data_IF_612269608381
#
_entry.id   IF_612269608381
#
_cell.length_a   1.000
_cell.length_b   1.000
_cell.length_c   1.000
_cell.angle_alpha   90.00
_cell.angle_beta   90.00
_cell.angle_gamma   90.00
#
_symmetry.space_group_name_H-M   'P 1'
#
loop_
_entity.id
_entity.type
_entity.pdbx_description
1 polymer ?
#
# COMPACT_ATOMS: atom_id res chain seq x y z
N UNK A 1 8.77 -13.88 26.42
CA UNK A 1 9.51 -14.25 25.24
C UNK A 1 10.63 -14.23 25.39
N UNK A 2 10.91 -15.41 25.48
CA UNK A 2 12.83 -15.70 25.30
C UNK A 2 13.43 -14.68 24.23
N UNK A 3 14.80 -14.32 24.75
CA UNK A 3 15.39 -13.29 24.11
C UNK A 3 15.63 -13.99 22.36
N UNK A 4 15.56 -15.38 22.05
CA UNK A 4 16.03 -16.38 21.01
C UNK A 4 14.95 -15.79 19.97
N UNK A 5 13.37 -16.47 20.70
CA UNK A 5 12.29 -15.97 19.57
C UNK A 5 12.08 -14.55 19.39
N UNK A 6 12.33 -13.59 20.32
CA UNK A 6 12.42 -12.29 19.70
C UNK A 6 13.28 -11.54 18.81
N UNK A 7 14.74 -12.48 18.50
CA UNK A 7 15.61 -11.93 17.32
C UNK A 7 14.73 -12.90 16.11
N UNK A 8 14.49 -14.24 16.20
CA UNK A 8 13.83 -14.79 14.99
C UNK A 8 12.71 -13.74 14.49
N UNK A 9 11.76 -13.39 15.41
CA UNK A 9 10.86 -12.67 14.42
C UNK A 9 12.14 -11.40 13.79
N UNK A 10 12.58 -10.96 14.57
CA UNK A 10 12.59 -9.59 13.67
C UNK A 10 13.62 -9.63 12.54
N UNK A 11 13.97 -11.01 11.98
CA UNK A 11 14.85 -10.84 11.03
C UNK A 11 13.65 -11.68 10.23
N UNK A 12 12.89 -12.65 10.43
CA UNK A 12 12.01 -13.37 9.81
C UNK A 12 11.25 -11.70 8.75
N UNK A 13 10.22 -10.95 9.86
CA UNK A 13 9.85 -9.44 9.35
C UNK A 13 10.91 -8.88 8.78
N UNK A 14 11.70 -8.88 8.73
CA UNK A 14 13.32 -7.46 8.44
C UNK A 14 13.19 -8.21 7.22
N UNK A 15 13.75 -9.52 6.96
CA UNK A 15 13.61 -9.76 5.74
C UNK A 15 12.16 -10.07 4.55
N UNK A 16 11.17 -10.43 5.00
CA UNK A 16 9.98 -10.20 4.83
C UNK A 16 9.79 -8.93 4.08
N UNK A 17 9.68 -8.06 4.87
CA UNK A 17 9.99 -6.53 4.25
C UNK A 17 11.07 -6.06 3.25
N UNK A 18 12.05 -6.60 2.97
CA UNK A 18 13.41 -5.88 2.64
C UNK A 18 12.54 -6.75 0.45
N UNK A 19 11.79 -8.19 0.90
CA UNK A 19 11.42 -8.80 0.06
C UNK A 19 10.21 -8.15 -0.79
N UNK A 20 9.86 -7.35 0.03
CA UNK A 20 8.57 -6.79 -0.60
C UNK A 20 8.84 -5.94 -1.03
N UNK A 21 10.02 -4.76 -0.61
CA UNK A 21 10.46 -3.79 -1.27
C UNK A 21 11.11 -4.52 -2.54
N UNK A 22 11.69 -5.24 -2.95
CA UNK A 22 11.85 -5.65 -4.36
C UNK A 22 10.66 -5.96 -5.12
N UNK A 23 9.72 -6.37 -4.37
CA UNK A 23 8.72 -7.03 -5.22
C UNK A 23 8.19 -5.43 -5.62
N UNK A 24 7.73 -4.40 -5.04
CA UNK A 24 7.29 -3.12 -5.54
C UNK A 24 8.05 -2.40 -6.29
N UNK A 25 9.93 -2.66 -6.24
CA UNK A 25 10.45 -1.96 -7.11
C UNK A 25 10.99 -2.44 -8.32
N UNK A 26 10.58 -4.10 -8.59
CA UNK A 26 10.00 -4.72 -9.76
C UNK A 26 8.99 -4.46 -10.31
N UNK A 27 7.60 -4.59 -9.87
CA UNK A 27 6.55 -4.06 -10.50
C UNK A 27 6.42 -2.13 -11.11
N UNK A 28 7.57 -1.44 -10.13
CA UNK A 28 6.95 -0.04 -10.57
C UNK A 28 8.37 -0.11 -11.54
N UNK A 29 9.02 -0.78 -11.71
CA UNK A 29 9.97 -0.69 -13.00
C UNK A 29 8.88 -1.40 -14.77
N UNK A 30 8.09 -1.84 -14.55
CA UNK A 30 7.27 -2.38 -15.43
C UNK A 30 6.32 -1.21 -15.98
N UNK A 31 6.64 -0.68 -17.68
CA UNK A 31 5.70 0.31 -18.11
C UNK A 31 4.50 0.35 -17.78
N UNK A 32 3.86 1.28 -18.05
CA UNK A 32 2.29 1.76 -17.73
C UNK A 32 1.28 0.43 -18.76
N UNK A 33 1.66 0.24 -20.37
CA UNK A 33 1.00 -0.72 -21.07
C UNK A 33 1.27 -2.51 -20.31
N UNK A 34 2.64 -2.10 -19.80
CA UNK A 34 2.52 -4.13 -19.62
C UNK A 34 1.84 -4.39 -17.82
N UNK A 35 1.85 -2.68 -17.18
CA UNK A 35 0.81 -3.16 -16.00
C UNK A 35 -0.67 -2.61 -16.31
N UNK A 36 -0.95 -2.65 -16.98
CA UNK A 36 -2.33 -2.08 -17.72
C UNK A 36 -3.07 -3.24 -17.25
N UNK A 37 -4.39 -3.12 -17.13
CA UNK A 37 -5.69 -4.55 -16.70
C UNK A 37 -6.40 -3.70 -17.79
N UNK A 38 -6.41 -2.72 -18.72
CA UNK A 38 -7.45 -2.31 -19.61
C UNK A 38 -7.86 -3.71 -20.77
N UNK A 39 -6.76 -4.53 -21.16
CA UNK A 39 -7.45 -5.37 -22.07
C UNK A 39 -8.28 -6.58 -21.07
N UNK A 40 -7.77 -6.73 -19.83
CA UNK A 40 -8.00 -7.60 -19.14
C UNK A 40 -9.45 -7.09 -19.19
N UNK A 41 -9.87 -6.18 -18.42
CA UNK A 41 -11.07 -5.62 -18.29
C UNK A 41 -12.24 -5.45 -19.63
N UNK A 42 -11.41 -5.15 -20.54
CA UNK A 42 -12.53 -4.82 -21.81
C UNK A 42 -12.54 -6.17 -22.57
N UNK A 43 -12.03 -7.56 -21.71
CA UNK A 43 -12.36 -8.74 -22.16
C UNK A 43 -13.10 -9.13 -21.68
N UNK A 44 -14.21 -9.10 -20.20
CA UNK A 44 -14.66 -9.07 -19.50
C UNK A 44 -16.16 -8.65 -19.15
N UNK A 45 -15.71 -7.35 -19.68
CA UNK A 45 -16.76 -5.95 -19.25
C UNK A 45 -16.99 -5.48 -20.71
N UNK A 46 -18.58 -5.49 -20.76
CA UNK A 46 -19.06 -4.71 -22.12
C UNK A 46 -19.18 -2.77 -21.63
N UNK A 47 -18.21 -2.47 -22.03
CA UNK A 47 -17.77 -1.01 -21.99
C UNK A 47 -19.32 0.20 -21.87
N UNK A 48 -19.52 -0.32 -22.80
CA UNK A 48 -21.29 0.22 -23.46
C UNK A 48 -22.34 -0.57 -22.10
N UNK A 49 -22.42 -1.23 -21.31
CA UNK A 49 -23.23 -1.78 -20.37
C UNK A 49 -23.17 -0.87 -19.19
N UNK A 50 -21.83 -0.62 -18.95
CA UNK A 50 -21.41 0.10 -17.89
C UNK A 50 -21.57 1.48 -17.90
N UNK A 51 -21.52 2.01 -18.93
CA UNK A 51 -21.99 3.43 -19.01
C UNK A 51 -23.12 3.75 -18.48
N UNK A 52 -24.26 3.15 -18.63
CA UNK A 52 -25.61 3.11 -18.48
C UNK A 52 -25.88 2.77 -16.50
N UNK A 53 -24.69 1.97 -16.01
CA UNK A 53 -24.78 2.11 -14.97
C UNK A 53 -23.61 2.61 -13.84
N UNK A 54 -23.19 3.67 -14.64
CA UNK A 54 -22.01 4.65 -13.90
C UNK A 54 -22.30 5.67 -13.47
N UNK A 55 -22.63 6.08 -12.17
CA UNK A 55 -22.88 7.19 -11.54
C UNK A 55 -22.20 8.65 -12.53
N UNK A 56 -22.65 9.56 -12.63
CA UNK A 56 -22.27 10.61 -13.35
C UNK A 56 -21.46 11.49 -13.08
N UNK A 57 -19.96 11.06 -12.25
CA UNK A 57 -19.16 11.84 -11.82
C UNK A 57 -17.66 11.93 -12.70
N UNK A 58 -17.09 13.28 -12.62
CA UNK A 58 -16.12 13.28 -12.92
C UNK A 58 -15.00 14.02 -11.68
N UNK A 59 -13.98 13.51 -12.05
CA UNK A 59 -12.55 14.51 -11.02
C UNK A 59 -11.32 14.53 -12.39
N UNK A 60 -10.32 15.39 -11.65
CA UNK A 60 -8.93 15.59 -12.31
C UNK A 60 -8.10 14.93 -11.40
N UNK A 61 -7.31 14.20 -11.70
CA UNK A 61 -6.43 13.02 -11.12
C UNK A 61 -4.62 14.27 -11.63
N UNK A 62 -4.14 14.33 -10.91
CA UNK A 62 -2.53 15.21 -11.63
C UNK A 62 -2.89 15.22 -13.13
N UNK A 63 -3.86 16.38 -13.47
CA UNK A 63 -4.18 16.47 -15.21
C UNK A 63 -4.72 15.50 -15.69
N UNK A 64 -5.43 14.49 -15.28
CA UNK A 64 -5.79 13.27 -15.63
C UNK A 64 -6.94 13.34 -15.27
N UNK A 65 -8.25 13.35 -16.54
CA UNK A 65 -9.46 13.27 -16.43
C UNK A 65 -9.57 12.30 -16.13
N UNK A 66 -10.60 11.94 -14.97
CA UNK A 66 -11.61 10.78 -14.84
C UNK A 66 -12.61 10.89 -14.82
N UNK A 67 -13.72 10.03 -16.15
CA UNK A 67 -14.99 10.18 -15.87
C UNK A 67 -15.76 9.15 -16.23
N UNK A 68 -16.80 9.30 -15.90
CA UNK A 68 -17.96 8.12 -16.35
C UNK A 68 -17.74 7.27 -17.99
N UNK A 69 -17.18 8.96 -18.73
CA UNK A 69 -17.33 8.41 -20.22
C UNK A 69 -16.22 7.16 -20.50
N UNK A 70 -15.31 6.88 -19.24
CA UNK A 70 -14.48 6.03 -19.28
C UNK A 70 -14.49 4.92 -18.49
N UNK A 71 -15.79 4.29 -18.39
CA UNK A 71 -16.07 3.50 -16.89
C UNK A 71 -14.73 2.24 -16.50
N UNK A 72 -14.58 2.10 -17.71
CA UNK A 72 -13.14 0.76 -18.05
C UNK A 72 -11.82 1.55 -17.23
N UNK A 73 -11.32 2.86 -17.59
CA UNK A 73 -10.37 3.56 -17.47
C UNK A 73 -10.65 4.15 -15.52
N UNK A 74 -11.87 4.33 -15.30
CA UNK A 74 -12.13 4.68 -13.70
C UNK A 74 -12.35 3.56 -12.90
N UNK A 75 -12.34 2.16 -13.70
CA UNK A 75 -12.25 1.31 -12.66
C UNK A 75 -10.66 0.73 -12.62
N UNK A 76 -9.79 0.90 -13.90
CA UNK A 76 -8.85 0.61 -13.68
C UNK A 76 -7.43 1.64 -12.87
N UNK A 77 -7.89 2.60 -12.99
CA UNK A 77 -7.53 3.76 -12.06
C UNK A 77 -8.12 3.20 -10.65
N UNK A 78 -8.67 2.70 -10.08
CA UNK A 78 -9.40 2.61 -8.64
C UNK A 78 -8.72 1.47 -8.54
N UNK A 79 -8.72 -0.08 -9.16
CA UNK A 79 -7.91 -0.90 -8.75
C UNK A 79 -6.57 -0.24 -8.88
N UNK A 80 -5.95 0.40 -9.31
CA UNK A 80 -4.41 0.36 -9.57
C UNK A 80 -4.07 0.75 -7.95
N UNK A 81 -5.22 2.20 -7.70
CA UNK A 81 -4.83 3.12 -6.47
C UNK A 81 -4.63 1.81 -4.99
N UNK A 82 -6.29 1.06 -5.53
CA UNK A 82 -6.29 0.17 -4.27
C UNK A 82 -4.77 -0.78 -3.72
N UNK A 83 -4.32 -0.89 -5.19
CA UNK A 83 -2.92 -1.98 -4.96
C UNK A 83 -2.25 -1.08 -4.18
N UNK A 84 -1.44 0.08 -4.96
CA UNK A 84 -1.16 0.83 -3.99
C UNK A 84 -1.04 0.95 -2.22
N UNK A 85 -2.10 1.57 -2.30
CA UNK A 85 -2.73 1.56 -0.89
C UNK A 85 -2.29 -0.32 -0.34
N UNK A 86 -2.50 -1.24 -0.56
CA UNK A 86 -2.40 -2.26 -0.33
C UNK A 86 -1.31 -2.91 -0.33
N UNK A 87 -0.23 -2.64 -1.24
CA UNK A 87 1.87 -2.60 -1.47
C UNK A 87 2.24 -1.74 -0.03
N UNK A 88 1.62 -0.65 -0.05
CA UNK A 88 2.34 -0.07 1.25
C UNK A 88 1.55 0.03 2.50
N UNK A 89 0.65 -0.36 2.62
CA UNK A 89 0.23 -0.91 3.99
C UNK A 89 0.84 -2.18 4.50
N UNK A 90 0.97 -3.34 3.88
CA UNK A 90 1.83 -4.31 3.61
C UNK A 90 2.85 -4.09 4.23
N UNK A 91 3.55 -3.19 3.43
CA UNK A 91 5.38 -2.80 3.92
C UNK A 91 5.38 -1.86 5.27
N UNK A 92 4.53 -1.19 5.56
CA UNK A 92 4.54 -0.36 6.63
C UNK A 92 4.23 -1.70 8.05
N UNK A 93 3.06 -2.47 7.63
CA UNK A 93 2.80 -3.63 8.56
C UNK A 93 4.07 -4.60 9.31
N UNK A 94 4.70 -5.29 7.92
CA UNK A 94 6.02 -5.46 8.12
C UNK A 94 6.67 -4.79 8.83
N UNK A 95 7.60 -3.80 8.62
CA UNK A 95 7.84 -2.68 9.34
C UNK A 95 7.66 -2.71 10.68
N UNK A 96 6.82 -2.16 11.06
CA UNK A 96 5.98 -2.21 12.41
C UNK A 96 6.16 -3.37 13.29
N UNK A 97 5.57 -4.98 12.73
CA UNK A 97 6.04 -6.40 13.22
C UNK A 97 7.22 -6.39 13.59
N UNK A 98 8.24 -6.05 12.44
CA UNK A 98 9.69 -6.31 12.68
C UNK A 98 10.78 -5.73 14.21
N UNK A 99 9.91 -4.35 13.89
CA UNK A 99 10.34 -3.01 15.03
C UNK A 99 9.83 -3.39 16.65
N UNK A 100 8.40 -4.07 16.51
CA UNK A 100 7.84 -4.37 17.98
C UNK A 100 8.27 -5.33 18.32
N UNK A 101 9.12 -6.77 17.53
CA UNK A 101 9.86 -7.52 18.18
C UNK A 101 10.84 -7.55 18.79
N UNK A 102 11.33 -5.83 18.90
CA UNK A 102 12.64 -5.37 19.44
C UNK A 102 11.85 -4.63 21.27
N UNK A 103 12.65 -4.71 21.88
CA UNK A 103 12.35 -3.82 23.40
C UNK A 103 12.28 -1.95 22.99
N UNK A 104 11.49 -1.71 22.09
CA UNK A 104 11.35 -0.26 21.41
C UNK A 104 9.78 0.13 22.32
N UNK A 105 10.01 1.26 22.13
CA UNK A 105 8.49 2.17 22.14
C UNK A 105 7.58 1.50 21.01
N UNK A 106 6.11 1.48 21.54
CA UNK A 106 5.46 1.00 20.52
C UNK A 106 5.76 2.26 19.93
N UNK A 107 5.15 3.99 19.68
CA UNK A 107 5.42 4.68 18.93
C UNK A 107 6.57 4.83 18.30
N UNK A 108 8.01 4.63 19.00
CA UNK A 108 8.97 4.66 18.21
C UNK A 108 8.83 3.68 16.68
N UNK A 109 8.58 2.51 17.19
CA UNK A 109 8.39 1.29 16.14
C UNK A 109 7.17 1.98 15.01
N UNK A 110 5.91 2.61 15.14
CA UNK A 110 5.12 2.16 14.50
C UNK A 110 5.63 4.43 13.60
N UNK A 111 6.11 5.02 14.38
CA UNK A 111 6.21 6.12 13.73
C UNK A 111 7.97 6.20 12.71
N UNK A 112 9.07 4.62 13.18
CA UNK A 112 9.99 4.17 12.20
C UNK A 112 9.81 3.51 11.32
N UNK A 113 8.60 2.80 11.45
CA UNK A 113 7.39 1.75 9.99
C UNK A 113 7.59 2.70 9.50
N UNK A 114 6.79 4.14 9.71
CA UNK A 114 5.45 4.87 8.69
C UNK A 114 7.01 5.26 8.01
N UNK A 115 8.50 6.37 8.52
CA UNK A 115 9.02 6.64 8.02
C UNK A 115 9.70 6.31 6.90
N UNK A 116 10.25 5.10 7.02
CA UNK A 116 10.80 3.83 6.57
C UNK A 116 9.86 4.04 4.82
N UNK A 117 8.53 3.39 5.12
CA UNK A 117 7.64 3.44 4.34
C UNK A 117 7.29 4.80 3.52
N UNK A 118 7.37 5.65 4.12
CA UNK A 118 6.90 6.80 3.57
C UNK A 118 8.01 7.48 2.39
N UNK A 119 9.42 7.53 2.97
CA UNK A 119 10.93 7.42 2.07
C UNK A 119 11.02 6.38 0.75
N UNK A 120 10.06 5.21 1.48
CA UNK A 120 10.22 4.45 0.12
C UNK A 120 9.16 4.95 -1.16
N UNK A 121 8.02 5.17 -0.38
CA UNK A 121 6.47 5.53 -1.45
C UNK A 121 7.41 6.63 -2.63
N UNK A 122 8.02 7.65 -1.65
CA UNK A 122 8.61 8.29 -2.12
C UNK A 122 9.75 8.39 -3.46
N UNK A 123 10.89 7.37 -2.74
CA UNK A 123 11.56 6.91 -3.42
C UNK A 123 11.17 6.00 -4.82
N UNK A 124 10.26 5.24 -4.79
CA UNK A 124 9.35 4.50 -5.82
C UNK A 124 8.83 5.37 -6.90
N UNK A 125 8.09 6.04 -6.54
CA UNK A 125 7.58 7.38 -7.33
C UNK A 125 8.40 8.25 -8.52
N UNK A 126 9.63 8.48 -7.52
CA UNK A 126 11.07 9.35 -8.21
C UNK A 126 11.65 8.24 -8.72
N UNK A 127 11.59 6.86 -8.97
CA UNK A 127 11.59 5.97 -9.61
C UNK A 127 11.18 5.49 -10.86
N UNK A 128 10.24 5.95 -11.01
CA UNK A 128 9.09 5.32 -11.81
C UNK A 128 9.13 6.79 -12.57
N UNK A 129 9.43 8.12 -12.55
CA UNK A 129 10.00 8.87 -13.84
C UNK A 129 10.98 8.60 -14.58
N UNK A 130 12.27 7.28 -14.04
CA UNK A 130 13.07 7.03 -15.36
C UNK A 130 12.41 6.14 -15.99
N UNK A 131 11.69 5.30 -15.48
CA UNK A 131 11.15 4.26 -16.69
C UNK A 131 10.37 5.00 -17.98
N UNK A 132 10.35 4.36 -19.09
CA UNK A 132 10.15 4.90 -20.52
C UNK A 132 8.54 4.78 -20.60
N UNK A 133 7.87 5.44 -20.43
CA UNK A 133 6.36 5.30 -20.72
C UNK A 133 5.60 5.19 -19.51
N UNK A 134 6.35 5.62 -18.08
CA UNK A 134 5.77 6.15 -16.89
C UNK A 134 5.68 7.51 -16.65
N UNK A 135 4.69 7.92 -15.60
CA UNK A 135 4.95 9.17 -15.48
C UNK A 135 4.61 8.80 -13.74
N UNK A 136 5.68 9.58 -13.06
CA UNK A 136 5.67 9.40 -11.38
C UNK A 136 4.65 10.69 -11.25
N UNK A 137 3.06 10.40 -10.21
CA UNK A 137 2.74 11.58 -9.89
C UNK A 137 3.06 11.76 -8.28
N UNK A 138 3.44 12.71 -7.75
CA UNK A 138 3.41 13.02 -6.39
C UNK A 138 2.38 12.89 -5.59
N UNK A 139 1.19 13.04 -6.18
CA UNK A 139 0.00 12.86 -5.48
C UNK A 139 0.06 11.12 -5.15
N UNK A 140 0.61 10.22 -5.68
CA UNK A 140 0.94 8.61 -5.61
C UNK A 140 1.56 8.50 -4.48
N UNK A 141 1.93 9.17 -4.23
CA UNK A 141 2.59 9.32 -2.42
C UNK A 141 1.93 9.59 -1.29
N UNK A 142 1.00 10.76 -1.66
CA UNK A 142 -0.33 10.62 -0.70
C UNK A 142 -0.56 9.47 -0.98
N UNK A 143 -1.36 8.80 -2.08
CA UNK A 143 -2.15 7.91 -1.88
C UNK A 143 -1.07 6.41 -1.02
N UNK A 144 -0.33 6.33 -0.86
CA UNK A 144 0.25 5.18 -0.35
C UNK A 144 0.43 5.44 1.24
N UNK A 145 0.77 6.71 1.78
CA UNK A 145 0.85 7.73 3.00
C UNK A 145 -0.44 7.01 3.97
N UNK A 146 -1.75 7.19 2.63
CA UNK A 146 -3.14 6.05 3.52
C UNK A 146 -2.74 4.83 3.60
N UNK A 147 -2.33 4.36 2.78
CA UNK A 147 -2.11 3.05 3.44
C UNK A 147 -1.19 2.66 4.58
N UNK A 148 0.00 3.05 4.52
CA UNK A 148 0.97 3.38 5.66
C UNK A 148 0.16 3.71 6.82
N UNK A 149 -1.16 4.97 7.14
CA UNK A 149 -1.89 5.13 8.39
C UNK A 149 -3.00 3.81 8.80
N UNK A 150 -3.39 3.05 7.82
CA UNK A 150 -4.18 1.68 7.59
C UNK A 150 -3.50 0.99 8.69
N UNK A 151 -1.71 0.57 8.19
CA UNK A 151 -1.16 -0.31 8.51
C UNK A 151 -1.05 -0.15 10.23
N UNK A 152 -0.62 1.33 10.22
CA UNK A 152 -0.70 1.77 12.17
C UNK A 152 -1.84 1.96 12.71
N UNK A 153 -3.22 1.80 11.92
CA UNK A 153 -4.46 2.17 12.71
C UNK A 153 -4.65 0.47 13.08
N UNK A 154 -4.39 -0.44 12.08
CA UNK A 154 -4.99 -1.89 12.37
C UNK A 154 -3.24 -2.29 13.41
N UNK A 155 -2.21 -1.82 13.95
CA UNK A 155 -1.49 -2.63 14.37
C UNK A 155 -1.76 -2.02 15.81
N UNK A 156 -2.26 -0.47 15.86
CA UNK A 156 -3.21 -0.16 17.23
C UNK A 156 -4.26 -0.86 17.88
N UNK A 157 -5.25 -0.92 16.58
CA UNK A 157 -6.41 -1.92 17.16
C UNK A 157 -5.81 -3.21 17.65
N UNK A 158 -5.02 -3.93 16.98
CA UNK A 158 -4.55 -5.46 17.71
C UNK A 158 -4.22 -5.09 18.80
N UNK A 159 -3.31 -4.39 19.44
CA UNK A 159 -2.66 -3.72 20.53
C UNK A 159 -3.70 -3.93 21.22
N UNK A 160 -4.47 -2.50 20.92
CA UNK A 160 -5.91 -2.68 22.23
C UNK A 160 -6.35 -3.78 22.39
N UNK A 161 -7.22 -4.50 21.72
CA UNK A 161 -7.59 -5.91 21.53
C UNK A 161 -6.64 -6.65 23.02
N UNK A 162 -5.77 -6.87 21.98
CA UNK A 162 -4.79 -8.06 23.41
C UNK A 162 -4.33 -7.28 24.76
N UNK A 163 -4.38 -6.23 24.55
CA UNK A 163 -3.92 -5.41 26.38
C UNK A 163 -5.61 -5.23 26.96
N UNK A 164 -6.93 -5.36 26.03
CA UNK A 164 -8.05 -5.54 26.57
C UNK A 164 -8.62 -7.04 27.14
N UNK A 165 -8.21 -8.08 26.41
CA UNK A 165 -8.43 -9.24 26.73
C UNK A 165 -7.40 -9.48 27.74
N UNK A 166 -6.48 -9.01 27.99
CA UNK A 166 -5.68 -9.42 29.04
C UNK A 166 -5.68 -9.33 30.69
N UNK A 167 -6.55 -7.93 30.38
CA UNK A 167 -7.05 -7.13 31.80
C UNK A 167 -7.97 -7.83 32.17
N UNK A 168 -9.27 -8.43 31.35
CA UNK A 168 -10.30 -9.28 31.60
C UNK A 168 -9.92 -10.16 32.18
N UNK A 169 -8.61 -11.26 31.73
CA UNK A 169 -7.96 -12.44 32.57
C UNK A 169 -7.55 -12.32 33.93
N UNK A 170 -7.51 -11.11 34.71
CA UNK A 170 -6.18 -10.48 36.13
C UNK A 170 -7.22 -10.07 36.78
N UNK A 171 -8.91 -9.62 36.19
CA UNK A 171 -9.94 -9.27 36.77
C UNK A 171 -10.90 -10.35 37.44
#
# INVERSE_FOLDING_TARGET
>A
MSKSYSKFYFYFFLIAAVLWMAFIFLKSAESYQQQSLRPLLESKLSGVQLMNLFPHWEFSYDHQKISWQDPIGAIEFFIRKAGHVSEYTILALLWSIALLAKPVKVVMALLTSSIISLVYAASDEWHQTFVKGRTGHGIDVAVDAIGILLAVLLVLVVLWIITRIKRRRIS
#
